data_IF_319326836915
#
_entry.id   IF_319326836915
#
_cell.length_a   1.000
_cell.length_b   1.000
_cell.length_c   1.000
_cell.angle_alpha   90.00
_cell.angle_beta   90.00
_cell.angle_gamma   90.00
#
_symmetry.space_group_name_H-M   'P 1'
#
loop_
_entity.id
_entity.type
_entity.pdbx_description
1 polymer ?
#
# COMPACT_ATOMS: atom_id res chain seq x y z
N UNK A 1 -15.84 -2.31 18.50
CA UNK A 1 -15.74 -1.18 17.95
C UNK A 1 -14.99 -1.63 16.74
N UNK A 2 -15.25 -0.90 15.55
CA UNK A 2 -15.17 -0.70 14.32
C UNK A 2 -13.70 -0.59 13.86
N UNK A 3 -12.51 -1.63 13.01
CA UNK A 3 -10.79 -1.34 13.57
C UNK A 3 -10.41 -0.13 13.06
N UNK A 4 -11.28 0.93 12.12
CA UNK A 4 -11.12 2.32 11.93
C UNK A 4 -11.57 3.16 12.72
N UNK A 5 -12.50 2.87 14.29
CA UNK A 5 -12.50 3.88 15.13
C UNK A 5 -11.26 3.47 16.29
N UNK A 6 -10.71 2.22 16.26
CA UNK A 6 -9.39 2.02 17.11
C UNK A 6 -8.17 2.98 16.28
N UNK A 7 -8.03 3.60 15.00
CA UNK A 7 -7.14 3.71 14.54
C UNK A 7 -7.00 5.79 15.03
N UNK A 8 -8.48 6.51 15.43
CA UNK A 8 -8.29 7.40 16.23
C UNK A 8 -7.12 7.58 16.95
N UNK A 9 -7.37 9.20 17.04
CA UNK A 9 -5.89 9.66 17.91
C UNK A 9 -6.51 9.50 19.99
N UNK A 10 -5.72 8.67 20.68
CA UNK A 10 -4.62 8.32 20.41
C UNK A 10 -5.10 6.69 19.83
N UNK A 11 -4.32 5.59 19.13
CA UNK A 11 -5.07 4.47 18.66
C UNK A 11 -5.29 3.90 19.98
N UNK A 12 -5.97 3.08 19.24
CA UNK A 12 -6.53 1.78 20.40
C UNK A 12 -5.77 0.41 20.15
N UNK A 13 -4.73 0.47 20.38
CA UNK A 13 -3.63 -0.67 20.08
C UNK A 13 -3.93 -1.77 20.39
N UNK A 14 -4.60 -2.31 21.40
CA UNK A 14 -5.15 -3.77 21.42
C UNK A 14 -6.38 -4.15 20.58
N UNK A 15 -7.29 -3.37 20.69
CA UNK A 15 -8.45 -3.31 19.56
C UNK A 15 -7.61 -3.68 18.19
N UNK A 16 -6.31 -3.09 17.57
CA UNK A 16 -6.10 -3.37 16.69
C UNK A 16 -5.39 -4.73 16.57
N UNK A 17 -4.93 -4.79 17.35
CA UNK A 17 -4.16 -6.40 17.48
C UNK A 17 -4.69 -7.75 17.78
N UNK A 18 -6.12 -7.10 18.59
CA UNK A 18 -7.37 -8.09 18.50
C UNK A 18 -7.95 -8.40 17.26
N UNK A 19 -8.27 -7.40 16.18
CA UNK A 19 -8.27 -7.65 14.89
C UNK A 19 -7.47 -8.21 13.95
N UNK A 20 -6.14 -7.66 14.22
CA UNK A 20 -5.04 -7.71 12.99
C UNK A 20 -3.33 -8.40 13.71
N UNK A 21 -3.72 -9.80 14.66
CA UNK A 21 -2.78 -10.11 15.05
C UNK A 21 -1.93 -10.22 14.50
N UNK A 22 -1.66 -10.47 13.24
CA UNK A 22 -0.54 -10.37 11.98
C UNK A 22 0.74 -9.44 12.19
N UNK A 23 -0.13 -7.93 13.27
CA UNK A 23 0.60 -6.60 13.28
C UNK A 23 1.35 -6.99 14.93
N UNK A 24 0.69 -8.02 15.38
CA UNK A 24 2.03 -8.48 16.72
C UNK A 24 3.44 -8.69 16.44
N UNK A 25 4.04 -9.07 15.81
CA UNK A 25 5.37 -9.58 15.39
C UNK A 25 5.93 -8.37 14.80
N UNK A 26 5.32 -7.16 14.43
CA UNK A 26 6.04 -5.95 14.60
C UNK A 26 6.76 -4.80 15.53
N UNK A 27 5.72 -5.47 16.47
CA UNK A 27 6.08 -5.09 18.02
C UNK A 27 7.96 -5.59 18.45
N UNK A 28 8.74 -3.72 18.34
CA UNK A 28 9.84 -4.37 19.12
C UNK A 28 10.63 -4.75 17.73
N UNK A 29 10.30 -4.83 17.02
CA UNK A 29 10.70 -5.04 15.54
C UNK A 29 11.77 -4.04 14.84
N UNK A 30 13.35 -3.58 15.45
CA UNK A 30 14.03 -2.82 14.52
C UNK A 30 13.86 -2.60 13.12
N UNK A 31 14.07 -1.67 12.96
CA UNK A 31 14.35 -0.68 12.02
C UNK A 31 15.45 -0.19 11.28
N UNK A 32 15.57 -0.15 9.89
CA UNK A 32 17.24 0.92 9.00
C UNK A 32 16.75 1.89 10.44
N UNK A 33 18.23 2.67 10.21
CA UNK A 33 18.55 4.22 11.36
C UNK A 33 17.96 5.45 10.65
N UNK A 34 17.17 5.48 9.23
CA UNK A 34 16.37 6.20 8.85
C UNK A 34 14.96 6.12 9.37
N UNK A 35 14.65 5.00 10.52
CA UNK A 35 13.60 5.16 11.69
C UNK A 35 13.65 5.48 12.93
N UNK A 36 12.85 6.27 13.74
CA UNK A 36 13.12 6.33 15.17
C UNK A 36 12.09 5.41 15.60
N UNK A 37 11.18 4.71 15.08
CA UNK A 37 10.13 4.18 15.51
C UNK A 37 10.35 2.55 15.47
N UNK A 38 10.04 1.74 16.07
CA UNK A 38 9.83 0.29 15.78
C UNK A 38 9.01 0.01 14.49
N UNK A 39 8.95 -1.34 14.37
CA UNK A 39 8.01 -1.60 12.43
C UNK A 39 6.37 -1.26 13.16
N UNK A 40 5.77 -1.38 14.50
CA UNK A 40 4.55 -1.23 14.55
C UNK A 40 4.37 0.29 15.55
N UNK A 41 5.02 1.00 16.10
CA UNK A 41 5.02 2.27 16.33
C UNK A 41 5.14 3.21 14.68
N UNK A 42 5.96 2.80 13.89
CA UNK A 42 6.19 3.49 12.46
C UNK A 42 4.87 3.12 12.03
N UNK A 43 4.14 2.10 11.91
CA UNK A 43 2.92 1.73 10.96
C UNK A 43 2.13 2.65 11.64
N UNK A 44 1.64 3.20 12.76
CA UNK A 44 0.98 3.90 13.37
C UNK A 44 1.22 5.20 13.04
N UNK A 45 2.03 5.78 12.97
CA UNK A 45 2.50 7.00 12.96
C UNK A 45 1.97 7.52 11.80
N UNK A 46 2.68 6.25 10.32
CA UNK A 46 1.78 6.39 8.74
C UNK A 46 0.73 6.46 8.68
N UNK A 47 -0.26 5.98 9.55
CA UNK A 47 -1.70 6.39 9.44
C UNK A 47 -2.05 7.34 9.97
N UNK A 48 -1.14 8.10 10.94
CA UNK A 48 -1.44 8.99 11.64
C UNK A 48 -1.03 10.60 10.73
N UNK A 49 -0.20 10.19 9.93
CA UNK A 49 0.52 11.08 8.57
C UNK A 49 -0.24 11.07 7.40
N UNK A 50 -0.90 9.72 6.90
CA UNK A 50 -1.85 10.47 5.99
C UNK A 50 -3.35 11.14 6.56
N UNK A 51 -3.91 10.76 7.75
CA UNK A 51 -4.59 11.49 7.99
C UNK A 51 -4.35 13.36 8.17
N UNK A 52 -3.19 13.85 8.51
CA UNK A 52 -2.69 14.94 8.25
C UNK A 52 -2.82 15.43 6.94
N UNK A 53 -2.34 14.41 5.93
CA UNK A 53 -2.22 14.89 4.52
C UNK A 53 -3.50 15.14 4.05
N UNK A 54 -4.38 13.99 4.03
CA UNK A 54 -5.33 14.37 3.52
C UNK A 54 -6.17 15.54 3.94
N UNK A 55 -5.97 16.29 5.24
CA UNK A 55 -6.76 17.66 5.80
C UNK A 55 -5.52 18.88 5.16
N UNK A 56 -4.63 18.19 5.57
CA UNK A 56 -3.55 19.63 4.69
C UNK A 56 -3.79 19.63 3.32
N UNK A 57 -3.28 18.65 2.48
CA UNK A 57 -3.16 18.64 0.90
C UNK A 57 -2.28 18.84 0.45
N UNK A 58 -0.87 19.20 0.93
CA UNK A 58 0.29 19.77 0.86
C UNK A 58 1.10 18.82 -0.22
N UNK A 59 0.16 18.04 -0.54
CA UNK A 59 1.12 17.27 -1.73
C UNK A 59 0.04 17.86 -3.44
N UNK A 60 -1.07 18.27 -3.09
CA UNK A 60 -2.32 18.28 -3.47
C UNK A 60 -2.79 16.90 -4.31
N UNK A 61 -3.04 15.58 -3.67
CA UNK A 61 -3.29 14.79 -4.40
C UNK A 61 -4.70 14.43 -4.12
N UNK A 62 -5.80 13.94 -4.53
CA UNK A 62 -7.14 13.98 -4.45
C UNK A 62 -8.13 12.59 -4.19
N UNK A 63 -7.71 12.60 -3.22
CA UNK A 63 -8.42 11.22 -2.59
C UNK A 63 -9.91 11.54 -2.49
N UNK A 64 -10.38 10.54 -3.15
CA UNK A 64 -12.09 10.48 -2.84
C UNK A 64 -13.08 10.38 -1.51
N UNK A 65 -13.82 10.15 -0.96
CA UNK A 65 -14.49 10.19 0.54
C UNK A 65 -14.23 9.05 0.50
N UNK A 66 -14.85 7.85 -0.16
CA UNK A 66 -14.75 6.75 -0.21
C UNK A 66 -13.64 5.78 -0.79
N UNK A 67 -12.76 6.70 -0.38
CA UNK A 67 -11.64 5.81 0.09
C UNK A 67 -10.59 6.21 0.44
N UNK A 68 -10.65 6.82 1.49
CA UNK A 68 -10.28 7.25 2.70
C UNK A 68 -9.75 6.00 3.52
N UNK A 69 -10.98 5.50 4.26
CA UNK A 69 -11.29 4.26 4.71
C UNK A 69 -10.13 3.01 4.35
N UNK A 70 -10.04 2.81 3.01
CA UNK A 70 -9.10 1.84 2.50
C UNK A 70 -7.58 2.10 2.85
N UNK A 71 -7.28 3.72 1.84
CA UNK A 71 -6.28 4.27 2.17
C UNK A 71 -5.45 4.00 3.60
N UNK A 72 -6.28 4.10 4.48
CA UNK A 72 -6.52 4.10 6.29
C UNK A 72 -5.57 2.65 6.29
N UNK A 73 -6.36 1.84 6.06
CA UNK A 73 -6.02 0.28 6.00
C UNK A 73 -4.92 0.07 5.12
N UNK A 74 -4.80 0.48 4.34
CA UNK A 74 -3.43 0.23 3.52
C UNK A 74 -2.26 0.70 4.08
N UNK A 75 -2.33 2.18 5.01
CA UNK A 75 -1.18 2.58 6.01
C UNK A 75 -1.03 1.56 6.72
N UNK A 76 -1.48 0.93 7.58
CA UNK A 76 -1.90 -0.10 8.75
C UNK A 76 -1.33 -1.39 8.25
N UNK A 77 -1.26 -1.59 7.07
CA UNK A 77 -0.60 -2.98 6.48
C UNK A 77 0.42 -2.78 5.78
N UNK A 78 0.97 -1.88 5.21
CA UNK A 78 1.98 -1.37 4.14
C UNK A 78 2.73 -2.42 4.03
N UNK A 79 3.42 -2.62 5.92
CA UNK A 79 4.34 -3.32 6.11
C UNK A 79 4.19 -4.81 6.66
N UNK A 80 3.03 -5.15 6.70
CA UNK A 80 2.60 -6.26 7.31
C UNK A 80 3.67 -7.47 7.39
N UNK A 81 4.24 -8.09 6.39
CA UNK A 81 5.39 -9.02 5.63
C UNK A 81 6.67 -8.59 6.65
N UNK A 82 7.10 -7.33 6.57
CA UNK A 82 8.28 -7.10 7.56
C UNK A 82 8.30 -8.49 8.27
N UNK A 83 7.83 -8.86 9.42
CA UNK A 83 8.63 -9.46 10.28
C UNK A 83 8.79 -10.89 9.69
N UNK A 84 7.89 -11.71 8.87
CA UNK A 84 8.29 -12.90 8.08
C UNK A 84 9.42 -13.17 6.98
N UNK A 85 9.91 -11.71 6.84
CA UNK A 85 10.74 -11.87 5.72
C UNK A 85 12.07 -10.87 5.97
N UNK A 86 12.08 -10.77 7.48
CA UNK A 86 13.23 -9.97 7.88
C UNK A 86 14.59 -11.62 7.88
N UNK A 87 15.51 -11.03 6.84
CA UNK A 87 16.81 -11.72 6.95
C UNK A 87 18.30 -10.74 6.96
N UNK A 88 19.05 -11.56 7.43
CA UNK A 88 20.28 -10.62 7.65
C UNK A 88 21.15 -11.07 6.47
N UNK A 89 22.20 -10.63 6.22
CA UNK A 89 23.53 -10.37 5.23
C UNK A 89 24.42 -9.64 5.54
N UNK A 90 25.45 -10.00 5.99
CA UNK A 90 27.12 -9.57 5.97
C UNK A 90 26.72 -8.39 7.57
N UNK A 91 25.70 -9.02 8.26
CA UNK A 91 25.58 -7.74 9.25
C UNK A 91 24.27 -7.09 9.44
N UNK A 92 23.66 -6.68 7.73
CA UNK A 92 22.76 -6.02 8.05
C UNK A 92 21.30 -6.36 7.80
N UNK A 93 20.30 -5.99 9.03
CA UNK A 93 18.70 -7.01 8.37
C UNK A 93 18.45 -5.94 7.07
N UNK A 94 17.84 -6.94 6.85
CA UNK A 94 16.82 -6.93 5.30
C UNK A 94 15.78 -6.96 5.52
N UNK A 95 14.50 -6.83 4.63
CA UNK A 95 13.09 -7.01 4.40
C UNK A 95 13.27 -7.49 2.97
N UNK A 96 13.53 -8.24 2.58
CA UNK A 96 13.25 -8.81 0.99
C UNK A 96 12.03 -9.07 0.61
N UNK A 97 10.92 -8.52 -0.44
CA UNK A 97 9.99 -8.77 -1.17
C UNK A 97 8.51 -9.09 -0.09
N UNK A 98 9.21 -8.14 0.79
CA UNK A 98 8.01 -8.45 2.32
C UNK A 98 6.98 -7.13 1.31
N UNK A 99 6.83 -6.25 0.02
CA UNK A 99 5.58 -5.59 -0.16
C UNK A 99 5.24 -6.49 -1.20
N UNK A 100 5.58 -7.88 -1.82
CA UNK A 100 4.79 -8.78 -2.55
C UNK A 100 3.99 -10.01 -1.15
N UNK A 101 5.05 -10.13 -0.69
CA UNK A 101 4.26 -11.17 0.50
C UNK A 101 3.31 -10.52 1.32
N UNK A 102 3.47 -9.34 1.74
CA UNK A 102 2.36 -8.24 2.03
C UNK A 102 1.22 -8.39 1.18
N UNK A 103 1.26 -8.24 0.10
CA UNK A 103 0.07 -8.20 -0.84
C UNK A 103 -0.92 -9.62 -0.67
N UNK A 104 -0.06 -10.49 -0.54
CA UNK A 104 -0.93 -12.10 -0.29
C UNK A 104 -1.38 -12.39 1.39
N UNK A 105 -0.58 -11.69 2.46
CA UNK A 105 -1.38 -11.88 3.59
C UNK A 105 -2.14 -10.57 3.77
N UNK A 106 -2.61 -9.78 3.39
CA UNK A 106 -3.78 -8.54 3.00
C UNK A 106 -4.74 -9.34 2.34
N UNK A 107 -4.76 -9.87 1.44
CA UNK A 107 -5.86 -10.42 1.34
C UNK A 107 -7.04 -11.35 2.50
N UNK A 108 -5.69 -12.36 2.88
CA UNK A 108 -6.43 -13.22 4.32
C UNK A 108 -6.84 -12.24 5.55
N UNK A 109 -5.87 -10.82 5.63
CA UNK A 109 -6.76 -10.04 6.32
C UNK A 109 -8.08 -9.66 5.93
N UNK A 110 -8.05 -8.97 4.80
CA UNK A 110 -9.44 -8.55 4.23
C UNK A 110 -10.59 -9.17 4.10
N UNK A 111 -10.23 -10.43 3.69
CA UNK A 111 -11.17 -11.40 3.51
C UNK A 111 -12.05 -11.76 5.38
N UNK A 112 -10.89 -12.16 6.25
CA UNK A 112 -11.45 -12.08 7.57
C UNK A 112 -12.04 -10.88 8.39
N UNK A 113 -11.99 -9.74 7.98
CA UNK A 113 -12.74 -8.49 8.16
C UNK A 113 -13.84 -8.36 7.16
N UNK A 114 -13.76 -9.15 5.84
CA UNK A 114 -15.44 -8.56 5.50
C UNK A 114 -14.77 -7.39 4.21
N UNK A 115 -14.14 -6.89 4.44
CA UNK A 115 -13.59 -5.70 3.31
C UNK A 115 -13.81 -5.87 2.09
N UNK A 116 -14.80 -5.06 1.33
CA UNK A 116 -15.16 -4.84 -0.49
C UNK A 116 -14.23 -4.92 -1.26
N UNK A 117 -14.63 -5.21 -2.28
CA UNK A 117 -13.69 -5.62 -3.66
C UNK A 117 -12.99 -4.12 -3.84
N UNK A 118 -13.37 -2.87 -3.84
CA UNK A 118 -12.97 -1.58 -3.62
C UNK A 118 -11.69 -1.46 -3.01
N UNK A 119 -11.88 -1.53 -1.73
CA UNK A 119 -11.07 -1.33 -0.36
C UNK A 119 -10.01 -2.37 -0.80
N UNK A 120 -10.60 -3.82 -0.82
CA UNK A 120 -9.36 -4.59 -1.01
C UNK A 120 -8.47 -5.17 -2.07
N UNK A 121 -8.69 -4.21 -3.20
CA UNK A 121 -8.17 -4.08 -4.67
C UNK A 121 -6.95 -2.92 -4.16
N UNK A 122 -7.82 -1.81 -3.42
CA UNK A 122 -6.66 -0.83 -3.06
C UNK A 122 -5.62 -1.07 -1.97
N UNK A 123 -5.93 -1.92 -1.39
CA UNK A 123 -5.39 -2.06 -0.08
C UNK A 123 -4.47 -3.12 -0.43
N UNK A 124 -4.80 -3.73 -1.55
CA UNK A 124 -3.37 -5.17 -2.11
C UNK A 124 -2.47 -4.14 -3.16
N UNK A 125 -2.98 -3.69 -3.97
CA UNK A 125 -2.49 -2.74 -4.97
C UNK A 125 -1.21 -1.40 -4.00
N UNK A 126 -1.82 -1.04 -3.10
CA UNK A 126 -1.01 0.10 -2.69
C UNK A 126 0.20 -0.95 -1.73
N UNK A 127 -0.23 -1.73 -1.08
CA UNK A 127 1.02 -2.23 -0.11
C UNK A 127 2.07 -3.09 -1.35
N UNK A 128 1.43 -3.60 -2.43
CA UNK A 128 2.50 -4.14 -3.73
C UNK A 128 3.40 -3.51 -3.91
N UNK A 129 3.23 -1.75 -4.06
CA UNK A 129 3.52 -0.65 -4.57
C UNK A 129 4.20 0.65 -3.38
N UNK A 130 4.12 0.15 -2.09
CA UNK A 130 4.26 1.57 -1.09
C UNK A 130 5.25 2.11 -1.29
N UNK A 131 6.78 0.92 -1.92
CA UNK A 131 8.29 1.41 -2.15
C UNK A 131 8.35 2.22 -3.24
N UNK A 132 7.30 1.49 -4.29
CA UNK A 132 8.18 1.91 -5.28
C UNK A 132 8.28 3.37 -6.01
N UNK A 133 7.41 4.45 -5.49
CA UNK A 133 7.54 6.17 -5.40
C UNK A 133 9.27 6.18 -5.41
N UNK A 134 9.67 5.84 -4.01
CA UNK A 134 11.31 5.96 -3.34
C UNK A 134 11.99 5.62 -4.77
N UNK A 135 11.46 4.61 -5.44
CA UNK A 135 13.03 4.05 -6.55
C UNK A 135 12.25 3.93 -7.92
N UNK A 136 11.73 4.72 -8.16
CA UNK A 136 11.29 5.17 -9.63
C UNK A 136 12.04 5.92 -10.60
N UNK A 137 13.07 6.55 -10.27
CA UNK A 137 14.14 6.93 -11.06
C UNK A 137 15.63 6.49 -10.91
N UNK A 138 15.54 5.44 -10.27
CA UNK A 138 16.40 4.10 -10.18
C UNK A 138 16.74 4.09 -11.70
N UNK A 139 18.21 4.03 -11.98
CA UNK A 139 18.22 3.16 -13.60
C UNK A 139 17.88 1.70 -13.95
N UNK A 140 18.16 0.96 -12.88
CA UNK A 140 17.21 -0.63 -12.93
C UNK A 140 15.83 -0.51 -12.08
N UNK A 141 14.96 0.14 -12.37
CA UNK A 141 13.79 0.21 -11.70
C UNK A 141 12.62 -0.83 -12.38
N UNK A 142 12.37 -1.85 -11.79
CA UNK A 142 11.17 -2.30 -12.42
C UNK A 142 9.88 -1.60 -12.53
N UNK A 143 9.56 -0.49 -12.11
CA UNK A 143 9.08 0.66 -11.97
C UNK A 143 8.89 1.81 -12.45
N UNK A 144 9.36 2.15 -13.39
CA UNK A 144 9.68 3.58 -13.88
C UNK A 144 8.23 4.38 -13.78
N UNK A 145 7.82 5.78 -13.56
CA UNK A 145 7.00 6.40 -13.83
C UNK A 145 6.10 5.69 -14.20
N UNK A 146 5.93 5.76 -15.55
CA UNK A 146 4.59 5.21 -16.37
C UNK A 146 4.29 4.10 -16.56
N UNK A 147 4.85 3.27 -16.34
CA UNK A 147 4.77 1.69 -15.25
C UNK A 147 4.25 1.68 -14.22
N UNK A 148 4.62 2.59 -13.08
CA UNK A 148 3.86 2.52 -12.32
C UNK A 148 2.55 3.47 -11.92
N UNK A 149 2.42 4.50 -12.90
CA UNK A 149 1.00 4.94 -13.01
C UNK A 149 0.02 3.73 -13.81
N UNK A 150 0.63 3.02 -14.64
CA UNK A 150 -0.11 1.50 -15.30
C UNK A 150 -0.67 0.58 -13.83
N UNK A 151 -0.04 0.72 -13.17
CA UNK A 151 0.33 -0.30 -11.98
C UNK A 151 -0.41 0.10 -10.92
N UNK A 152 -0.46 1.51 -10.41
CA UNK A 152 -1.43 2.22 -9.28
C UNK A 152 -3.00 2.28 -10.04
N UNK A 153 -2.63 2.24 -11.23
CA UNK A 153 -4.46 2.57 -12.19
C UNK A 153 -5.02 3.46 -11.76
N UNK A 154 -6.66 3.09 -10.68
CA UNK A 154 -7.21 4.16 -10.21
C UNK A 154 -6.77 4.53 -9.16
N UNK A 155 -5.49 4.16 -8.38
CA UNK A 155 -4.86 4.52 -6.89
C UNK A 155 -3.70 5.40 -6.51
N UNK A 156 -3.71 6.25 -8.04
CA UNK A 156 -2.43 7.05 -7.78
C UNK A 156 -2.34 8.01 -6.75
N UNK A 157 -3.72 8.42 -6.82
CA UNK A 157 -3.70 9.61 -5.87
C UNK A 157 -3.17 9.26 -4.10
N UNK A 158 -4.14 7.76 -4.07
CA UNK A 158 -3.84 7.15 -2.53
C UNK A 158 -2.36 6.55 -2.41
N UNK A 159 -1.69 6.60 -3.47
CA UNK A 159 -0.38 5.68 -3.20
C UNK A 159 0.62 6.54 -3.20
N UNK A 160 0.41 7.60 -4.04
CA UNK A 160 1.11 9.78 -3.33
C UNK A 160 0.89 9.35 -2.11
N UNK A 161 -0.43 9.52 -1.78
CA UNK A 161 -0.04 10.07 -0.15
C UNK A 161 0.08 9.06 1.24
N UNK A 162 0.16 7.84 0.45
CA UNK A 162 0.73 6.61 1.40
C UNK A 162 2.07 6.84 1.48
N UNK A 163 2.92 6.87 0.35
CA UNK A 163 4.01 7.28 0.24
C UNK A 163 4.78 8.23 0.61
N UNK A 164 4.29 9.74 0.84
CA UNK A 164 4.50 10.73 1.43
C UNK A 164 4.28 10.51 2.70
N UNK A 165 3.15 9.77 3.85
CA UNK A 165 3.14 9.78 4.73
C UNK A 165 4.13 8.89 5.73
N UNK A 166 4.48 7.85 4.87
CA UNK A 166 5.86 6.95 5.01
C UNK A 166 6.92 7.49 5.15
N UNK A 167 7.12 8.38 4.28
CA UNK A 167 8.82 9.25 4.87
C UNK A 167 8.21 10.03 5.66
N UNK A 168 7.15 10.36 5.79
CA UNK A 168 6.99 11.74 7.17
C UNK A 168 7.25 10.96 8.01
N UNK A 169 6.94 9.45 8.27
CA UNK A 169 6.72 8.94 9.54
C UNK A 169 8.01 8.54 9.90
N UNK A 170 9.12 8.07 9.55
CA UNK A 170 10.09 7.46 9.39
C UNK A 170 11.23 7.94 10.28
N UNK A 171 11.36 9.70 10.42
CA UNK A 171 12.11 10.82 11.15
C UNK A 171 13.21 10.28 12.30
N UNK A 172 13.83 9.07 11.40
CA UNK A 172 15.22 8.80 11.99
C UNK A 172 16.67 9.62 11.91
N UNK A 173 17.12 9.20 12.59
CA UNK A 173 18.43 10.40 12.69
C UNK A 173 19.38 10.27 11.44
N UNK A 174 19.04 9.26 10.35
CA UNK A 174 19.82 9.53 9.05
C UNK A 174 18.65 10.52 8.15
N UNK A 175 17.62 10.77 8.71
CA UNK A 175 16.50 11.25 7.66
C UNK A 175 17.30 12.99 7.85
N UNK A 176 16.85 13.41 6.59
CA UNK A 176 17.19 14.80 6.31
C UNK A 176 16.08 15.64 5.28
N UNK A 177 16.04 17.06 5.82
CA UNK A 177 15.21 17.83 4.72
C UNK A 177 15.35 17.52 3.01
N UNK A 178 16.93 17.13 2.59
CA UNK A 178 17.21 16.79 1.53
C UNK A 178 16.35 15.51 0.73
N UNK A 179 16.19 14.97 1.55
CA UNK A 179 15.43 13.41 1.43
C UNK A 179 14.24 13.37 1.39
N UNK A 180 13.64 14.39 2.32
CA UNK A 180 11.94 14.81 2.56
C UNK A 180 11.67 15.72 1.33
N UNK A 181 12.48 16.51 0.68
CA UNK A 181 12.50 17.34 -0.14
C UNK A 181 12.19 16.78 -1.79
N UNK A 182 13.27 15.81 -2.01
CA UNK A 182 13.55 14.66 -3.02
C UNK A 182 12.25 13.62 -2.74
N UNK A 183 11.84 13.12 -1.85
CA UNK A 183 10.48 12.23 -1.77
C UNK A 183 9.35 13.07 -2.38
N UNK A 184 8.97 14.51 -1.66
CA UNK A 184 8.08 15.20 -1.93
C UNK A 184 8.33 15.71 -3.95
N UNK A 185 9.16 15.83 -3.81
CA UNK A 185 9.24 15.60 -6.06
C UNK A 185 8.63 14.21 -6.53
N UNK A 186 9.24 13.60 -6.08
CA UNK A 186 9.59 12.16 -6.89
C UNK A 186 7.48 12.10 -6.76
N UNK A 187 6.91 12.14 -5.75
CA UNK A 187 5.35 12.22 -5.22
C UNK A 187 4.22 12.92 -6.10
N UNK A 188 5.43 14.01 -6.92
CA UNK A 188 4.44 15.10 -7.36
C UNK A 188 4.86 14.58 -8.52
N UNK A 189 5.76 14.49 -9.03
CA UNK A 189 5.95 13.77 -10.47
C UNK A 189 5.17 12.36 -10.60
N UNK A 190 5.08 11.06 -9.77
CA UNK A 190 4.42 10.32 -10.13
C UNK A 190 2.72 10.76 -10.27
N UNK A 191 2.13 12.07 -9.49
CA UNK A 191 0.92 12.24 -9.58
C UNK A 191 0.78 12.53 -11.01
N UNK A 192 1.79 13.26 -11.55
CA UNK A 192 1.77 13.83 -12.98
C UNK A 192 1.42 12.65 -14.06
N UNK A 193 1.92 11.71 -14.09
CA UNK A 193 2.32 9.97 -14.71
C UNK A 193 0.87 9.56 -14.28
N UNK A 194 0.59 9.32 -13.19
CA UNK A 194 -0.78 9.31 -12.98
C UNK A 194 -2.05 9.73 -13.60
N UNK A 195 -2.14 11.15 -13.28
CA UNK A 195 -3.15 11.90 -14.21
C UNK A 195 -3.01 11.81 -15.31
N UNK A 196 -1.88 11.58 -15.81
CA UNK A 196 -1.88 11.81 -17.46
C UNK A 196 -2.60 10.31 -18.07
N UNK A 197 -2.57 9.70 -17.48
CA UNK A 197 -3.98 8.14 -17.85
C UNK A 197 -5.07 8.38 -17.34
N UNK A 198 -5.63 9.33 -16.95
CA UNK A 198 -6.65 9.41 -16.84
C UNK A 198 -7.69 9.46 -17.37
N UNK A 199 -9.10 8.95 -18.01
CA UNK A 199 -9.93 7.91 -16.97
C UNK A 199 -9.07 6.89 -16.89
N UNK A 200 -9.21 6.51 -15.88
CA UNK A 200 -8.44 5.32 -15.86
C UNK A 200 -9.70 3.94 -15.59
N UNK A 201 -9.50 2.84 -16.40
CA UNK A 201 -10.87 1.61 -16.38
C UNK A 201 -11.62 1.31 -15.15
N UNK A 202 -12.72 1.61 -15.26
CA UNK A 202 -13.47 1.29 -13.92
C UNK A 202 -13.10 -0.18 -13.15
N UNK A 203 -12.66 -0.32 -12.20
CA UNK A 203 -12.44 -2.16 -12.02
C UNK A 203 -13.55 -2.84 -12.32
N UNK A 204 -13.75 -3.98 -12.74
CA UNK A 204 -14.83 -4.79 -13.40
C UNK A 204 -14.93 -5.41 -12.35
N UNK A 205 -15.16 -5.23 -10.83
CA UNK A 205 -15.35 -6.47 -10.07
C UNK A 205 -16.50 -7.29 -9.87
N UNK A 206 -18.02 -6.86 -10.88
CA UNK A 206 -18.97 -7.31 -10.74
C UNK A 206 -18.94 -8.60 -12.55
N UNK A 207 -18.20 -8.51 -12.96
CA UNK A 207 -17.52 -9.19 -14.08
C UNK A 207 -16.78 -10.24 -13.61
N UNK A 208 -15.77 -9.67 -12.94
CA UNK A 208 -14.86 -10.82 -12.25
C UNK A 208 -15.37 -11.36 -10.90
N UNK A 209 -16.62 -11.22 -9.96
CA UNK A 209 -17.71 -11.92 -9.73
C UNK A 209 -18.23 -12.93 -10.25
N UNK A 210 -18.81 -12.64 -11.33
CA UNK A 210 -19.46 -13.82 -12.38
C UNK A 210 -18.19 -14.57 -13.30
N UNK A 211 -16.83 -14.44 -12.94
CA UNK A 211 -16.25 -15.63 -13.32
C UNK A 211 -15.86 -16.23 -12.52
N UNK A 212 -15.78 -15.54 -10.51
CA UNK A 212 -15.37 -16.14 -9.41
C UNK A 212 -16.50 -16.61 -8.92
N UNK A 213 -17.26 -17.72 -9.16
CA UNK A 213 -18.71 -18.77 -8.11
C UNK A 213 -18.02 -18.23 -6.77
N UNK A 214 -18.91 -18.23 -6.21
CA UNK A 214 -18.60 -18.19 -4.71
C UNK A 214 -17.19 -17.62 -3.82
N UNK A 215 -16.65 -17.04 -4.91
CA UNK A 215 -15.51 -15.68 -3.88
C UNK A 215 -16.04 -15.19 -3.30
N UNK A 216 -15.49 -14.02 -2.40
CA UNK A 216 -15.52 -13.38 -1.75
C UNK A 216 -15.65 -11.77 -2.38
N UNK A 217 -16.25 -10.57 -1.81
CA UNK A 217 -15.80 -9.34 -2.39
C UNK A 217 -14.43 -9.33 -2.08
N UNK A 218 -13.97 -9.80 -1.25
CA UNK A 218 -12.15 -9.38 -0.85
C UNK A 218 -11.30 -10.61 -2.01
N UNK A 219 -12.22 -11.29 -1.97
CA UNK A 219 -11.22 -12.33 -3.26
C UNK A 219 -11.29 -11.83 -5.03
N UNK A 220 -12.58 -11.05 -4.71
CA UNK A 220 -12.65 -10.52 -5.90
C UNK A 220 -11.78 -9.39 -6.18
N UNK A 221 -11.85 -8.43 -5.11
CA UNK A 221 -10.56 -7.17 -4.86
C UNK A 221 -9.04 -7.99 -5.41
N UNK A 222 -9.03 -8.80 -4.55
CA UNK A 222 -7.44 -9.09 -4.60
C UNK A 222 -6.95 -9.56 -6.07
N UNK A 223 -7.76 -10.41 -6.73
CA UNK A 223 -8.03 -10.70 -8.16
C UNK A 223 -8.13 -9.82 -9.15
N UNK A 224 -8.76 -8.43 -8.94
CA UNK A 224 -8.21 -7.23 -9.54
C UNK A 224 -7.37 -6.85 -9.66
N UNK A 225 -6.54 -6.74 -8.18
CA UNK A 225 -5.53 -6.16 -7.83
C UNK A 225 -4.38 -6.67 -8.60
N UNK A 226 -4.30 -8.17 -8.58
CA UNK A 226 -3.36 -9.25 -9.03
C UNK A 226 -3.21 -8.32 -10.61
N UNK A 227 -4.22 -8.87 -11.27
CA UNK A 227 -4.35 -9.03 -12.67
C UNK A 227 -4.00 -7.64 -13.46
N UNK A 228 -4.42 -6.54 -12.96
CA UNK A 228 -3.41 -5.09 -13.17
C UNK A 228 -2.01 -4.93 -12.47
N UNK A 229 -1.22 -5.78 -11.83
CA UNK A 229 0.01 -5.86 -11.38
C UNK A 229 1.09 -6.79 -12.63
N UNK A 230 -0.13 -7.45 -12.82
CA UNK A 230 0.61 -8.82 -13.83
C UNK A 230 0.98 -7.98 -15.28
N UNK A 231 -0.72 -7.59 -15.08
CA UNK A 231 -0.50 -6.59 -16.71
C UNK A 231 0.42 -5.21 -16.99
N UNK A 232 0.69 -4.51 -15.87
CA UNK A 232 1.60 -3.61 -16.18
C UNK A 232 2.79 -3.97 -15.43
N UNK A 233 3.38 -5.59 -15.67
CA UNK A 233 4.85 -5.76 -16.11
C UNK A 233 5.19 -6.49 -17.29
N UNK A 234 4.05 -6.61 -18.25
CA UNK A 234 4.08 -6.93 -19.33
C UNK A 234 3.96 -7.85 -19.93
N UNK A 235 2.82 -8.91 -18.85
CA UNK A 235 1.89 -9.98 -19.01
C UNK A 235 1.25 -10.29 -19.93
N UNK A 236 0.76 -9.43 -20.71
CA UNK A 236 0.27 -9.23 -22.23
C UNK A 236 -1.29 -9.82 -21.65
N UNK A 237 -2.32 -8.95 -21.97
CA UNK A 237 -3.39 -9.30 -22.23
C UNK A 237 -4.55 -8.63 -20.99
N UNK A 238 -5.71 -8.52 -21.09
CA UNK A 238 -6.84 -7.89 -20.66
C UNK A 238 -6.77 -8.61 -19.12
N UNK A 239 -6.50 -7.52 -17.86
CA UNK A 239 -6.63 -7.92 -16.61
C UNK A 239 -8.08 -9.48 -16.70
N UNK A 240 -8.80 -8.88 -17.06
CA UNK A 240 -9.72 -10.42 -16.87
C UNK A 240 -9.56 -11.65 -17.40
N UNK A 241 -8.80 -11.74 -18.22
CA UNK A 241 -8.47 -13.33 -18.82
C UNK A 241 -7.02 -12.96 -18.27
N UNK A 242 -6.53 -12.50 -17.24
CA UNK A 242 -5.59 -12.51 -16.72
C UNK A 242 -6.07 -13.46 -15.43
N UNK A 243 -6.70 -12.60 -14.94
CA UNK A 243 -7.54 -13.39 -13.73
C UNK A 243 -8.34 -14.74 -13.77
N UNK A 244 -8.60 -15.01 -14.69
CA UNK A 244 -9.40 -16.36 -14.82
C UNK A 244 -8.30 -17.36 -15.39
N UNK A 245 -6.95 -16.73 -15.07
CA UNK A 245 -5.64 -17.50 -15.53
C UNK A 245 -4.96 -18.03 -14.24
N UNK A 246 -5.56 -17.15 -12.80
CA UNK A 246 -5.12 -16.90 -11.66
C UNK A 246 -5.72 -18.06 -10.93
N UNK A 247 -6.96 -18.43 -11.23
CA UNK A 247 -7.99 -19.25 -10.90
C UNK A 247 -7.59 -20.93 -10.90
#
# INVERSE_FOLDING_TARGET
MALLDALGPPPDEAAILRQIPELGPSRGLEQSPYHHLDTFGHTLEVVRRVDEELRAGSLGARVEAGRVEGLRLAALLHDVAKPVTRGELGGRVLFVAHDSLGALLVRRICRRLGIPALHTDMVVTLTALHLKIGFMEHPESDYPPERLALAAGPFGEELAVLSWADRLAAQGPRLKDEHIERHRRLCVRFLRASRARDPHPAPAYGELARLLPGASESDVGYVAACARLVAARGGGGDPLALAGRLL
#
